data_IF_328179489498
#
_entry.id   IF_328179489498
#
_cell.length_a   1.000
_cell.length_b   1.000
_cell.length_c   1.000
_cell.angle_alpha   90.00
_cell.angle_beta   90.00
_cell.angle_gamma   90.00
#
_symmetry.space_group_name_H-M   'P 1'
#
loop_
_entity.id
_entity.type
_entity.pdbx_description
1 polymer ?
#
# COMPACT_ATOMS: atom_id res chain seq x y z
N UNK A 1 -11.81 1.53 -2.82
CA UNK A 1 -11.52 0.24 -3.50
C UNK A 1 -12.19 -0.45 -2.95
N UNK A 2 -12.59 -0.86 -1.74
CA UNK A 2 -13.68 -1.78 -1.33
C UNK A 2 -14.73 -1.21 -1.51
N UNK A 3 -15.14 -0.10 -1.18
CA UNK A 3 -16.27 0.28 -1.95
C UNK A 3 -16.98 0.22 -2.90
N UNK A 4 -15.95 0.09 -4.05
CA UNK A 4 -15.89 -0.12 -5.66
C UNK A 4 -15.60 -1.60 -5.55
N UNK A 5 -16.24 -2.67 -5.15
CA UNK A 5 -16.20 -3.85 -5.58
C UNK A 5 -17.77 -4.34 -5.68
N UNK A 6 -18.33 -4.85 -6.81
CA UNK A 6 -19.15 -5.10 -6.97
C UNK A 6 -19.84 -6.37 -6.40
N UNK A 7 -18.49 -7.49 -5.76
CA UNK A 7 -19.05 -8.83 -5.71
C UNK A 7 -18.28 -8.67 -4.12
N UNK A 8 -17.69 -7.53 -3.88
CA UNK A 8 -17.23 -7.68 -2.47
C UNK A 8 -15.93 -8.67 -2.02
N UNK A 9 -15.62 -8.97 -3.68
CA UNK A 9 -13.86 -10.10 -3.38
C UNK A 9 -12.87 -8.95 -2.93
N UNK A 10 -13.12 -7.75 -2.65
CA UNK A 10 -12.14 -6.40 -2.29
C UNK A 10 -12.33 -6.28 -0.72
N UNK A 11 -11.52 -6.83 0.25
CA UNK A 11 -12.00 -6.95 1.81
C UNK A 11 -11.15 -5.95 2.75
N UNK A 12 -11.27 -5.23 3.46
CA UNK A 12 -10.18 -5.07 4.53
C UNK A 12 -10.35 -6.01 6.00
N UNK A 13 -9.48 -6.27 5.70
CA UNK A 13 -9.17 -7.22 7.75
C UNK A 13 -9.25 -6.15 8.37
N UNK A 14 -9.97 -6.71 9.99
CA UNK A 14 -10.58 -5.54 10.45
C UNK A 14 -9.64 -5.47 11.63
N UNK A 15 -8.34 -6.14 11.65
CA UNK A 15 -7.71 -6.78 12.84
C UNK A 15 -6.57 -5.90 12.51
N UNK A 16 -5.68 -5.76 11.26
CA UNK A 16 -4.60 -5.13 10.43
C UNK A 16 -5.17 -4.24 9.87
N UNK A 17 -6.25 -3.79 9.30
CA UNK A 17 -6.96 -2.93 8.58
C UNK A 17 -6.45 -3.26 7.04
N UNK A 18 -5.57 -4.25 6.70
CA UNK A 18 -4.75 -4.41 5.32
C UNK A 18 -5.86 -4.96 4.28
N UNK A 19 -5.94 -4.14 3.39
CA UNK A 19 -7.02 -4.65 2.34
C UNK A 19 -6.38 -5.60 1.41
N UNK A 20 -7.19 -6.95 1.57
CA UNK A 20 -6.84 -8.09 0.68
C UNK A 20 -7.75 -8.10 -0.64
N UNK A 21 -7.51 -8.60 -1.69
CA UNK A 21 -8.60 -9.44 -2.74
C UNK A 21 -9.04 -10.61 -2.48
N UNK A 22 -10.00 -11.41 -2.48
CA UNK A 22 -10.71 -12.88 -1.99
C UNK A 22 -10.56 -13.15 -3.78
N UNK A 23 -9.83 -13.99 -4.14
CA UNK A 23 -9.38 -14.77 -5.90
C UNK A 23 -10.84 -15.25 -6.23
N UNK A 24 -11.45 -16.11 -5.24
CA UNK A 24 -12.53 -17.25 -5.64
C UNK A 24 -13.76 -15.81 -5.91
N UNK A 25 -13.96 -14.80 -5.04
CA UNK A 25 -15.73 -13.84 -5.44
C UNK A 25 -14.93 -13.01 -6.83
N UNK A 26 -13.38 -12.85 -7.51
CA UNK A 26 -12.87 -11.86 -7.94
C UNK A 26 -13.28 -12.02 -9.36
N UNK A 27 -14.37 -11.30 -10.12
CA UNK A 27 -14.77 -11.50 -11.55
C UNK A 27 -13.37 -10.40 -12.88
N UNK A 28 -12.78 -10.10 -12.41
CA UNK A 28 -11.47 -9.18 -13.06
C UNK A 28 -12.32 -7.91 -13.54
N UNK A 29 -13.43 -7.47 -13.42
CA UNK A 29 -13.93 -6.22 -13.47
C UNK A 29 -13.11 -4.81 -13.47
N UNK A 30 -12.32 -4.94 -12.88
CA UNK A 30 -11.57 -3.68 -12.68
C UNK A 30 -11.71 -2.52 -12.00
N UNK A 31 -12.99 -2.20 -11.69
CA UNK A 31 -13.76 -1.03 -11.08
C UNK A 31 -13.10 -0.93 -9.92
N UNK A 32 -12.01 -1.63 -9.14
CA UNK A 32 -10.71 -1.12 -7.87
C UNK A 32 -9.37 -0.67 -8.35
N UNK A 33 -9.24 -0.66 -9.63
CA UNK A 33 -8.34 -0.29 -10.63
C UNK A 33 -8.57 1.10 -10.89
N UNK A 34 -9.87 1.31 -11.63
CA UNK A 34 -10.25 2.80 -12.02
C UNK A 34 -10.58 3.67 -10.89
N UNK A 35 -10.68 3.01 -9.83
CA UNK A 35 -11.27 3.85 -8.56
C UNK A 35 -9.83 4.06 -7.72
N UNK A 36 -8.97 3.22 -7.71
CA UNK A 36 -7.90 4.10 -7.07
C UNK A 36 -6.79 4.96 -7.55
N UNK A 37 -6.79 6.06 -6.71
CA UNK A 37 -5.99 7.24 -7.07
C UNK A 37 -4.56 6.70 -7.36
N UNK A 38 -3.40 5.96 -6.88
CA UNK A 38 -1.95 5.24 -6.65
C UNK A 38 -2.11 4.59 -7.59
N UNK A 39 -3.03 3.51 -8.30
CA UNK A 39 -3.17 3.16 -9.26
C UNK A 39 -1.54 1.83 -8.73
N UNK A 40 -2.48 1.21 -7.90
CA UNK A 40 -1.60 0.37 -7.34
C UNK A 40 -1.99 -1.44 -7.27
N UNK A 41 -3.32 -1.14 -8.17
CA UNK A 41 -3.40 -2.64 -8.63
C UNK A 41 -3.69 -2.96 -10.04
N UNK A 42 -3.19 -4.79 -10.32
CA UNK A 42 -2.73 -4.87 -10.89
C UNK A 42 -3.92 -5.88 -11.77
N UNK A 43 -4.39 -6.52 -12.72
CA UNK A 43 -5.03 -7.54 -13.73
C UNK A 43 -3.76 -8.63 -13.73
N UNK A 44 -3.93 -9.72 -12.59
CA UNK A 44 -3.26 -10.98 -13.32
C UNK A 44 -4.02 -11.62 -14.44
N UNK A 45 -3.62 -11.48 -16.42
CA UNK A 45 -3.75 -12.19 -17.42
C UNK A 45 -4.36 -13.60 -16.87
N UNK A 46 -3.10 -14.21 -16.40
CA UNK A 46 -3.47 -15.98 -16.18
C UNK A 46 -4.51 -15.97 -15.43
N UNK A 47 -5.15 -15.65 -14.24
CA UNK A 47 -6.34 -15.74 -13.39
C UNK A 47 -7.52 -15.10 -13.49
N UNK A 48 -7.50 -13.82 -13.99
CA UNK A 48 -8.09 -12.78 -14.77
C UNK A 48 -8.79 -12.15 -13.08
N UNK A 49 -7.75 -11.84 -12.23
CA UNK A 49 -8.23 -11.59 -10.97
C UNK A 49 -7.43 -10.12 -10.06
N UNK A 50 -7.81 -9.50 -10.16
CA UNK A 50 -7.12 -8.47 -9.19
C UNK A 50 -5.76 -8.67 -7.71
N UNK A 51 -4.68 -7.99 -8.55
CA UNK A 51 -3.57 -8.22 -7.21
C UNK A 51 -2.83 -6.94 -6.73
N UNK A 52 -2.57 -6.98 -6.31
CA UNK A 52 -1.53 -5.95 -4.86
C UNK A 52 -1.08 -6.57 -4.34
N UNK A 53 0.17 -5.79 -3.83
CA UNK A 53 0.60 -5.88 -2.41
C UNK A 53 0.01 -6.33 -0.88
N UNK A 54 -0.13 -7.32 -0.35
CA UNK A 54 -0.64 -8.05 0.60
C UNK A 54 0.01 -7.93 1.56
N UNK A 55 0.93 -7.40 2.00
CA UNK A 55 1.95 -7.06 3.08
C UNK A 55 2.56 -8.46 3.85
N UNK A 56 2.55 -9.52 2.67
CA UNK A 56 2.84 -10.91 3.28
C UNK A 56 1.73 -11.49 4.11
N UNK A 57 0.97 -10.80 4.45
CA UNK A 57 -0.78 -11.08 5.15
C UNK A 57 -0.62 -12.79 5.37
N UNK A 58 -0.51 -13.29 4.44
CA UNK A 58 -0.23 -14.73 4.66
C UNK A 58 0.31 -15.37 5.46
N UNK A 59 1.23 -14.63 5.95
CA UNK A 59 2.07 -15.03 7.26
C UNK A 59 1.69 -14.21 8.16
N UNK A 60 0.70 -13.55 8.72
CA UNK A 60 0.18 -12.51 9.54
C UNK A 60 0.36 -13.60 11.63
N UNK A 61 0.17 -14.78 11.18
CA UNK A 61 0.77 -15.43 12.52
C UNK A 61 1.87 -16.12 13.02
N UNK A 62 2.78 -15.55 12.03
CA UNK A 62 4.24 -15.92 12.30
C UNK A 62 4.74 -14.72 13.31
N UNK A 63 5.98 -15.40 14.58
CA UNK A 63 5.75 -14.48 15.63
C UNK A 63 6.41 -13.38 14.94
N UNK A 64 7.04 -13.46 14.15
CA UNK A 64 7.99 -12.27 13.76
C UNK A 64 7.82 -11.95 12.61
N UNK A 65 6.49 -11.30 12.76
CA UNK A 65 5.68 -11.18 10.92
C UNK A 65 6.17 -10.12 9.95
N UNK A 66 7.07 -9.85 9.03
CA UNK A 66 7.74 -8.66 8.92
C UNK A 66 7.39 -8.93 7.25
N UNK A 67 7.14 -8.08 6.30
CA UNK A 67 7.25 -8.04 4.97
C UNK A 67 8.57 -8.78 4.07
N UNK A 68 8.35 -9.74 3.06
CA UNK A 68 9.67 -10.24 2.77
C UNK A 68 10.72 -8.68 2.01
N UNK A 69 10.12 -7.78 1.79
CA UNK A 69 10.48 -6.85 0.83
C UNK A 69 11.38 -5.96 2.14
N UNK A 70 10.83 -6.22 3.39
CA UNK A 70 11.22 -5.39 4.42
C UNK A 70 12.31 -6.00 5.37
N UNK A 71 11.98 -7.09 5.14
CA UNK A 71 13.31 -8.41 5.73
C UNK A 71 14.69 -8.34 4.42
N UNK A 72 14.48 -8.60 3.39
CA UNK A 72 15.52 -8.87 2.44
C UNK A 72 15.90 -6.92 1.86
N UNK A 73 15.79 -5.83 2.67
CA UNK A 73 15.91 -4.76 2.13
C UNK A 73 17.85 -4.48 2.73
N UNK A 74 18.60 -4.50 1.69
CA UNK A 74 19.83 -4.64 2.78
C UNK A 74 20.76 -3.24 3.13
N UNK A 75 19.71 -2.19 2.56
CA UNK A 75 19.69 -0.89 3.34
C UNK A 75 19.65 0.06 4.46
N UNK A 76 18.40 -0.92 4.62
CA UNK A 76 17.06 -0.60 5.82
C UNK A 76 16.29 0.20 5.82
N UNK A 77 16.37 0.78 4.48
CA UNK A 77 15.28 1.69 3.68
C UNK A 77 13.90 1.30 4.12
N UNK A 78 12.89 0.30 4.36
CA UNK A 78 11.97 -0.08 4.59
C UNK A 78 11.75 -0.60 6.02
N UNK A 79 10.85 -0.13 6.80
CA UNK A 79 10.22 0.00 7.92
C UNK A 79 8.88 -0.94 7.87
N UNK A 80 8.52 -1.97 9.02
CA UNK A 80 7.12 -2.16 8.93
C UNK A 80 6.69 -2.29 10.05
N UNK A 81 5.67 -2.02 10.64
CA UNK A 81 4.66 -2.17 11.83
C UNK A 81 3.50 -1.20 12.44
N UNK A 82 2.67 -1.35 13.15
CA UNK A 82 1.82 -0.73 13.09
C UNK A 82 2.01 0.62 14.01
N UNK A 83 1.68 1.83 13.11
CA UNK A 83 1.45 3.26 13.27
C UNK A 83 0.89 3.66 14.48
N UNK A 84 0.07 3.23 15.16
CA UNK A 84 -0.95 3.63 16.09
C UNK A 84 -0.35 2.83 17.40
N UNK A 85 0.73 2.05 17.40
CA UNK A 85 1.60 1.71 18.65
C UNK A 85 2.65 2.55 18.58
N UNK A 86 2.73 3.30 19.68
CA UNK A 86 4.40 4.06 20.06
C UNK A 86 5.32 3.22 20.22
N UNK A 87 5.39 2.10 20.77
CA UNK A 87 6.84 0.98 20.30
C UNK A 87 6.69 0.34 19.40
N UNK A 88 6.08 0.55 17.97
CA UNK A 88 6.85 -0.35 17.12
C UNK A 88 7.56 0.73 16.17
N UNK A 89 8.72 -0.26 15.67
CA UNK A 89 9.32 0.39 15.00
C UNK A 89 9.37 1.01 13.73
N UNK A 90 8.30 0.93 13.16
CA UNK A 90 7.56 1.92 12.06
C UNK A 90 6.88 3.40 12.54
N UNK A 91 6.21 3.61 13.41
CA UNK A 91 5.88 4.71 14.75
C UNK A 91 7.36 5.02 15.32
N UNK A 92 8.39 4.81 15.85
CA UNK A 92 9.46 5.72 16.07
C UNK A 92 10.24 6.07 15.06
N UNK A 93 10.21 5.43 13.73
CA UNK A 93 10.74 5.81 12.33
C UNK A 93 10.01 7.37 12.22
N UNK A 94 8.91 6.79 12.19
CA UNK A 94 8.56 8.05 11.79
C UNK A 94 8.07 9.45 12.88
N UNK A 95 7.96 9.54 14.13
CA UNK A 95 8.60 10.49 14.87
C UNK A 95 9.99 10.80 15.04
N UNK A 96 10.69 9.92 14.84
CA UNK A 96 12.13 10.69 14.95
C UNK A 96 11.98 11.36 13.32
N UNK A 97 11.29 11.23 12.17
CA UNK A 97 11.44 12.10 11.16
C UNK A 97 10.71 13.46 11.14
N UNK A 98 10.04 13.64 12.14
CA UNK A 98 9.73 14.77 12.04
C UNK A 98 8.74 15.79 10.94
N UNK A 99 9.03 16.74 10.37
CA UNK A 99 8.92 17.38 9.09
C UNK A 99 9.51 16.46 8.02
N UNK A 100 10.27 15.64 7.86
CA UNK A 100 10.75 14.53 7.13
C UNK A 100 9.65 13.66 6.66
N UNK A 101 8.70 13.37 7.58
CA UNK A 101 7.69 12.50 7.37
C UNK A 101 6.83 13.02 6.46
N UNK A 102 6.34 12.19 5.51
CA UNK A 102 5.69 13.09 4.18
C UNK A 102 4.61 11.92 3.94
N UNK A 103 3.61 11.55 3.71
CA UNK A 103 2.29 10.81 3.24
C UNK A 103 1.84 11.31 1.57
N UNK A 104 1.38 10.55 1.00
CA UNK A 104 0.71 10.23 -0.23
C UNK A 104 -0.41 11.51 -0.36
N UNK A 105 -0.15 11.82 -1.65
CA UNK A 105 -1.05 12.94 -1.92
C UNK A 105 -2.71 12.30 -1.87
N UNK A 106 -3.67 12.89 -0.83
CA UNK A 106 -5.41 12.11 -0.47
C UNK A 106 -6.11 12.63 -1.46
N UNK A 107 -6.40 12.75 -2.76
CA UNK A 107 -7.60 13.53 -3.01
C UNK A 107 -9.03 12.92 -2.58
N UNK A 108 -9.04 11.59 -2.17
CA UNK A 108 -10.27 10.76 -1.97
C UNK A 108 -10.33 10.24 -0.27
N UNK A 109 -9.34 11.02 0.66
CA UNK A 109 -10.15 10.79 1.84
C UNK A 109 -9.60 9.01 2.04
N UNK A 110 -8.43 8.65 1.56
CA UNK A 110 -8.42 6.78 1.91
C UNK A 110 -7.47 6.82 2.36
N UNK A 111 -6.59 8.02 3.68
CA UNK A 111 -5.83 7.93 4.65
C UNK A 111 -4.90 6.92 4.24
N UNK A 112 -3.97 6.75 3.17
CA UNK A 112 -2.53 6.51 3.00
C UNK A 112 -1.76 5.88 4.14
N UNK A 113 -1.44 4.54 4.27
CA UNK A 113 -0.68 4.67 5.62
C UNK A 113 0.95 4.08 5.62
N UNK A 114 1.23 4.36 4.19
CA UNK A 114 2.53 4.14 3.70
C UNK A 114 3.16 5.83 3.81
N UNK A 115 4.13 6.07 4.87
CA UNK A 115 4.85 6.96 5.28
C UNK A 115 6.43 6.82 4.53
N UNK A 116 6.64 8.12 3.85
CA UNK A 116 7.73 8.31 3.18
C UNK A 116 8.81 9.47 4.13
N UNK A 117 9.76 9.00 4.16
CA UNK A 117 11.31 9.94 5.16
C UNK A 117 11.91 10.48 3.86
N UNK A 118 11.77 11.60 3.47
CA UNK A 118 12.39 12.43 2.46
C UNK A 118 13.26 13.69 3.19
N UNK A 119 14.23 13.85 2.80
CA UNK A 119 15.05 15.18 2.64
C UNK A 119 14.12 16.69 1.72
N UNK A 120 14.11 17.44 2.48
CA UNK A 120 13.91 18.46 1.92
C UNK A 120 13.84 19.08 0.70
N UNK A 121 14.85 18.51 -0.25
CA UNK A 121 15.30 18.51 -1.45
C UNK A 121 14.12 17.41 -2.48
N UNK A 122 14.16 16.39 -1.81
CA UNK A 122 13.37 15.23 -2.05
C UNK A 122 11.98 15.66 -2.34
N UNK A 123 11.15 15.98 -0.98
CA UNK A 123 9.84 16.20 -0.71
C UNK A 123 9.45 16.96 -1.71
N UNK A 124 10.25 17.87 -2.52
CA UNK A 124 9.51 18.52 -3.43
C UNK A 124 8.91 17.57 -4.17
N UNK A 125 8.94 16.40 -4.78
CA UNK A 125 8.27 16.03 -5.89
C UNK A 125 6.37 15.66 -5.81
N UNK A 126 5.72 16.25 -4.14
CA UNK A 126 4.92 15.69 -4.47
C UNK A 126 4.01 17.09 -4.54
N UNK A 127 4.66 18.51 -4.94
CA UNK A 127 4.42 19.40 -4.88
C UNK A 127 3.84 20.00 -6.82
N UNK A 128 4.50 18.49 -7.32
CA UNK A 128 4.55 18.69 -9.27
C UNK A 128 3.39 17.45 -9.36
N UNK A 129 2.43 17.89 -9.73
CA UNK A 129 1.45 16.58 -10.32
C UNK A 129 2.04 15.80 -11.02
N UNK A 130 2.72 14.43 -10.40
CA UNK A 130 3.20 13.27 -11.10
C UNK A 130 2.06 12.92 -12.81
N UNK A 131 2.56 13.07 -13.47
CA UNK A 131 1.85 12.32 -14.97
C UNK A 131 1.88 10.43 -14.88
N UNK A 132 1.23 10.07 -14.38
CA UNK A 132 1.23 8.50 -14.60
C UNK A 132 0.92 8.27 -16.42
N UNK A 133 2.40 8.38 -16.81
CA UNK A 133 2.56 7.82 -17.64
C UNK A 133 1.95 5.90 -17.77
N UNK A 134 0.74 5.96 -18.23
CA UNK A 134 0.63 4.29 -18.31
C UNK A 134 1.61 3.68 -19.22
N UNK A 135 2.09 3.19 -19.01
CA UNK A 135 2.81 2.34 -20.03
C UNK A 135 2.11 1.40 -20.83
N UNK A 136 2.06 1.56 -22.20
CA UNK A 136 1.54 1.13 -23.41
C UNK A 136 2.57 -0.01 -23.52
N UNK A 137 1.54 -1.05 -23.80
CA UNK A 137 2.13 -2.65 -23.71
C UNK A 137 2.68 -2.07 -25.32
N UNK A 138 3.62 -2.80 -25.60
CA UNK A 138 4.27 -2.71 -27.18
C UNK A 138 3.88 -4.30 -27.22
#
# INVERSE_FOLDING_TARGET
CVANCPTGAMQKDEETGIVLVNAEDCIGCESCLTGCPYGVRQLNPKTNTIEKCTLCFQRKNDENWVPACVHNCCCGARTFGDLDDPNSEAAKVVAAAGENAHYLFDPADLHPTTVYILSEKTAKWQEEPVEVTRYEKK
#
